data_IF_832678681854
#
_entry.id   IF_832678681854
#
_cell.length_a   1.000
_cell.length_b   1.000
_cell.length_c   1.000
_cell.angle_alpha   90.00
_cell.angle_beta   90.00
_cell.angle_gamma   90.00
#
_symmetry.space_group_name_H-M   'P 1'
#
loop_
_entity.id
_entity.type
_entity.pdbx_description
1 polymer ?
#
# COMPACT_ATOMS: atom_id res chain seq x y z
N UNK A 1 -7.21 -8.99 -14.63
CA UNK A 1 -7.08 -8.20 -13.03
C UNK A 1 -7.13 -7.07 -13.47
N UNK A 2 -8.35 -6.63 -13.82
CA UNK A 2 -9.08 -5.05 -14.19
C UNK A 2 -8.36 -4.12 -13.07
N UNK A 3 -7.19 -3.62 -12.96
CA UNK A 3 -7.34 -1.97 -12.53
C UNK A 3 -7.89 -1.24 -11.19
N UNK A 4 -7.52 -2.06 -10.12
CA UNK A 4 -7.87 -1.12 -9.14
C UNK A 4 -6.06 -0.42 -8.78
N UNK A 5 -6.67 0.87 -8.38
CA UNK A 5 -5.46 1.71 -8.52
C UNK A 5 -5.06 1.77 -7.26
N UNK A 6 -4.10 1.16 -6.85
CA UNK A 6 -3.49 1.27 -4.67
C UNK A 6 -2.98 2.40 -4.69
N UNK A 7 -3.77 3.24 -4.07
CA UNK A 7 -3.32 4.27 -3.49
C UNK A 7 -2.87 4.45 -2.36
N UNK A 8 -1.57 4.71 -2.00
CA UNK A 8 -0.62 4.44 -1.09
C UNK A 8 -1.52 6.13 -0.43
N UNK A 9 -1.82 6.12 0.65
CA UNK A 9 -2.21 7.26 1.24
C UNK A 9 -1.28 7.15 2.66
N UNK A 10 -0.65 8.35 3.06
CA UNK A 10 0.09 8.54 4.83
C UNK A 10 -1.41 8.46 5.46
N UNK A 11 -1.83 7.97 6.41
CA UNK A 11 -2.63 7.73 7.24
C UNK A 11 -2.76 9.10 8.44
N UNK A 12 -1.28 8.61 9.02
CA UNK A 12 -0.33 9.56 9.81
C UNK A 12 0.77 9.05 9.88
N UNK A 13 1.57 10.03 10.48
CA UNK A 13 2.82 10.34 11.41
C UNK A 13 3.31 9.76 13.03
N UNK A 14 4.71 9.10 13.21
CA UNK A 14 5.35 9.06 13.84
C UNK A 14 5.60 9.70 14.53
N UNK A 15 5.71 10.70 15.53
CA UNK A 15 5.80 11.70 16.69
C UNK A 15 8.02 11.80 16.68
N UNK A 16 8.21 12.14 16.12
CA UNK A 16 9.60 12.48 15.75
C UNK A 16 10.20 11.91 16.93
N UNK A 17 10.90 10.86 17.32
CA UNK A 17 11.93 10.37 18.41
C UNK A 17 11.31 9.93 19.97
N UNK A 18 9.77 9.82 19.97
CA UNK A 18 9.12 9.47 20.90
C UNK A 18 8.16 8.15 20.36
N UNK A 19 8.70 7.25 20.64
CA UNK A 19 8.32 5.79 20.23
C UNK A 19 7.08 4.95 20.92
N UNK A 20 5.96 4.48 20.87
CA UNK A 20 4.71 4.15 21.50
C UNK A 20 3.59 5.08 21.54
N UNK A 21 3.80 6.08 21.30
CA UNK A 21 3.08 7.52 21.06
C UNK A 21 2.11 7.28 20.28
N UNK A 22 0.53 7.34 20.27
CA UNK A 22 -0.63 7.73 19.15
C UNK A 22 -0.19 8.66 18.28
N UNK A 23 0.10 7.63 16.82
CA UNK A 23 0.28 8.46 15.57
C UNK A 23 -0.37 10.10 15.53
N UNK A 24 0.35 10.93 15.27
CA UNK A 24 -0.48 11.85 15.13
C UNK A 24 -1.31 12.33 13.49
N UNK A 25 -2.15 13.23 13.18
CA UNK A 25 -2.15 13.64 12.10
C UNK A 25 -1.04 13.76 10.86
N UNK A 26 -1.03 13.15 9.79
CA UNK A 26 -0.33 14.14 8.38
C UNK A 26 0.15 15.01 8.27
N UNK A 27 1.10 15.45 7.81
CA UNK A 27 1.20 16.89 6.86
C UNK A 27 0.31 16.97 6.28
N UNK A 28 -0.74 17.98 5.93
CA UNK A 28 -1.30 18.02 4.74
C UNK A 28 -0.01 18.35 2.89
N UNK A 29 -0.64 17.53 2.18
CA UNK A 29 0.65 17.87 0.89
C UNK A 29 -0.01 19.09 0.27
N UNK A 30 0.85 19.50 -0.23
CA UNK A 30 0.88 20.99 -1.13
C UNK A 30 0.25 20.75 -2.58
N UNK A 31 1.07 19.85 -2.93
CA UNK A 31 0.54 19.14 -4.55
C UNK A 31 -0.08 17.90 -4.69
N UNK A 32 -0.34 17.41 -6.11
CA UNK A 32 -0.76 15.98 -6.03
C UNK A 32 0.59 14.92 -5.73
N UNK A 33 0.31 13.74 -5.23
CA UNK A 33 1.33 12.65 -5.17
C UNK A 33 0.72 11.54 -5.92
N UNK A 34 1.52 11.11 -6.45
CA UNK A 34 1.55 9.51 -7.40
C UNK A 34 1.37 8.32 -5.96
N UNK A 35 0.34 7.51 -6.41
CA UNK A 35 -0.26 6.73 -5.21
C UNK A 35 -0.64 5.80 -6.26
N UNK A 36 0.79 4.69 -6.52
CA UNK A 36 0.40 3.57 -8.12
C UNK A 36 1.31 2.50 -7.62
N UNK A 37 2.19 2.39 -6.07
CA UNK A 37 2.98 1.44 -5.75
C UNK A 37 2.69 1.11 -4.07
N UNK A 38 2.92 0.20 -3.58
CA UNK A 38 2.65 0.09 -2.06
C UNK A 38 3.72 0.18 -1.44
N UNK A 39 3.81 1.08 0.31
CA UNK A 39 4.83 1.71 0.79
C UNK A 39 5.44 0.52 1.43
N UNK A 40 6.37 0.85 2.16
CA UNK A 40 7.20 0.21 3.30
C UNK A 40 6.14 -0.82 4.00
N UNK A 41 6.40 -1.74 4.64
CA UNK A 41 5.31 -2.18 5.63
C UNK A 41 6.36 -2.00 6.96
N UNK A 42 5.54 -2.14 8.19
CA UNK A 42 5.93 -2.29 9.86
C UNK A 42 6.96 -2.85 9.58
N UNK A 43 7.86 -2.84 10.57
CA UNK A 43 9.10 -3.27 11.01
C UNK A 43 8.39 -4.70 11.63
N UNK A 44 8.47 -6.16 11.56
CA UNK A 44 8.20 -7.40 11.69
C UNK A 44 9.38 -8.58 11.20
N UNK A 45 8.94 -9.52 12.29
CA UNK A 45 9.64 -10.42 12.31
C UNK A 45 9.16 -11.40 11.55
N UNK A 46 9.34 -11.95 10.46
CA UNK A 46 9.04 -13.05 9.24
C UNK A 46 9.25 -14.24 9.90
N UNK A 47 8.43 -15.90 9.56
CA UNK A 47 9.28 -16.99 9.72
C UNK A 47 10.66 -17.46 8.79
N UNK A 48 11.47 -17.65 9.32
CA UNK A 48 12.75 -18.28 8.23
C UNK A 48 12.37 -19.45 7.04
N UNK A 49 12.42 -19.02 5.79
CA UNK A 49 11.89 -20.79 5.08
C UNK A 49 13.39 -20.90 4.08
N UNK A 50 14.31 -20.32 4.18
CA UNK A 50 15.03 -19.95 3.21
C UNK A 50 15.36 -21.68 2.89
N UNK A 51 15.51 -22.57 4.04
CA UNK A 51 15.83 -23.73 3.57
C UNK A 51 14.39 -24.77 3.67
N UNK A 52 13.72 -25.21 2.31
CA UNK A 52 12.63 -25.46 1.88
C UNK A 52 12.45 -27.26 2.79
N UNK A 53 13.25 -27.67 2.87
CA UNK A 53 13.64 -29.64 3.47
C UNK A 53 13.28 -28.99 5.43
N UNK A 54 14.02 -28.02 6.07
CA UNK A 54 13.77 -27.86 7.26
C UNK A 54 12.50 -27.07 7.42
N UNK A 55 11.87 -25.70 6.89
CA UNK A 55 10.67 -25.21 7.03
C UNK A 55 9.40 -26.18 6.47
N UNK A 56 9.24 -27.46 5.83
CA UNK A 56 8.76 -28.28 5.84
C UNK A 56 8.67 -29.25 6.97
N UNK A 57 9.08 -29.08 8.26
CA UNK A 57 9.33 -29.97 9.55
C UNK A 57 8.04 -28.74 10.41
N UNK A 58 8.32 -27.42 10.04
CA UNK A 58 7.55 -26.63 11.05
C UNK A 58 5.95 -26.16 10.10
N UNK A 59 6.51 -26.32 9.32
CA UNK A 59 5.23 -25.58 7.90
C UNK A 59 4.41 -26.63 7.41
N UNK A 60 2.85 -26.71 7.27
CA UNK A 60 2.31 -27.37 6.15
C UNK A 60 2.94 -27.01 4.87
N UNK A 61 2.62 -28.20 3.68
CA UNK A 61 3.42 -27.55 2.63
C UNK A 61 2.30 -26.04 1.97
N UNK A 62 0.80 -25.89 1.96
CA UNK A 62 0.07 -25.23 1.59
C UNK A 62 0.56 -24.06 2.22
N UNK A 63 0.70 -23.73 3.52
CA UNK A 63 1.42 -22.29 4.51
C UNK A 63 3.03 -21.93 3.92
N UNK A 64 3.64 -23.17 3.36
CA UNK A 64 5.10 -22.81 2.77
C UNK A 64 4.66 -21.87 1.43
N UNK A 65 3.76 -22.72 0.65
CA UNK A 65 3.99 -21.88 -1.00
C UNK A 65 2.87 -21.03 -0.54
N UNK A 66 2.32 -20.12 0.78
CA UNK A 66 1.58 -18.87 0.80
C UNK A 66 3.02 -18.03 1.03
N UNK A 67 3.92 -18.39 2.10
CA UNK A 67 4.71 -17.88 3.11
C UNK A 67 6.27 -17.44 1.38
N UNK A 68 5.99 -18.27 0.94
CA UNK A 68 7.01 -18.20 -0.71
C UNK A 68 6.83 -16.60 -1.35
N UNK A 69 5.04 -16.74 -1.38
CA UNK A 69 4.27 -15.73 -2.22
C UNK A 69 4.84 -14.41 -1.39
N UNK A 70 4.22 -14.62 0.04
CA UNK A 70 4.32 -13.29 0.65
C UNK A 70 5.69 -12.30 1.43
N UNK A 71 6.28 -13.07 1.59
CA UNK A 71 7.56 -12.60 2.22
C UNK A 71 8.32 -11.61 1.45
N UNK A 72 8.56 -11.58 0.09
CA UNK A 72 8.72 -10.97 -0.55
C UNK A 72 8.00 -8.83 -0.82
N UNK A 73 6.78 -9.40 -0.68
CA UNK A 73 5.58 -8.16 0.23
C UNK A 73 6.31 -7.52 1.14
N UNK A 74 6.72 -8.69 1.81
CA UNK A 74 7.12 -7.60 3.19
C UNK A 74 9.04 -7.51 3.81
N UNK A 75 9.18 -7.50 2.37
CA UNK A 75 10.90 -7.06 2.40
C UNK A 75 11.44 -5.77 2.98
N UNK A 76 10.20 -5.04 2.30
CA UNK A 76 10.75 -3.66 2.34
C UNK A 76 10.46 -2.78 4.22
N UNK A 77 11.07 -2.74 4.54
CA UNK A 77 10.61 -2.41 6.08
C UNK A 77 11.06 -1.03 6.48
N UNK A 78 9.83 -0.50 7.05
CA UNK A 78 10.49 0.94 8.06
C UNK A 78 9.77 1.02 9.43
N UNK A 79 9.94 1.78 10.06
CA UNK A 79 9.24 2.73 11.07
C UNK A 79 8.24 3.70 10.52
N UNK A 80 8.70 4.35 9.10
CA UNK A 80 7.81 5.09 8.64
C UNK A 80 7.02 4.16 7.97
N UNK A 81 5.91 3.63 8.56
CA UNK A 81 4.91 2.78 7.70
C UNK A 81 3.53 2.84 7.73
N UNK A 82 3.36 3.86 7.87
CA UNK A 82 1.59 4.20 8.77
C UNK A 82 0.99 4.69 7.15
N UNK A 83 0.68 3.84 6.24
CA UNK A 83 0.11 3.83 4.89
C UNK A 83 -1.39 3.25 4.68
N UNK A 84 -1.91 3.64 3.80
CA UNK A 84 -2.82 2.84 3.50
C UNK A 84 -3.25 2.62 2.26
N UNK A 85 -4.01 1.52 1.73
CA UNK A 85 -3.85 1.35 -0.02
C UNK A 85 -5.74 1.05 0.07
N UNK A 86 -6.00 2.24 -0.88
CA UNK A 86 -7.43 2.28 -0.74
C UNK A 86 -8.04 1.47 -2.31
N UNK A 87 -8.72 0.75 -2.22
CA UNK A 87 -9.46 0.04 -3.74
C UNK A 87 -10.38 0.62 -4.06
N UNK A 88 -11.08 1.34 -4.90
CA UNK A 88 -12.60 1.55 -5.32
C UNK A 88 -12.90 1.13 -6.74
N UNK A 89 -14.06 0.23 -6.67
CA UNK A 89 -14.44 -0.44 -7.90
C UNK A 89 -14.70 0.59 -9.06
N UNK A 90 -13.99 -0.07 -10.24
CA UNK A 90 -14.60 0.83 -11.43
C UNK A 90 -15.66 0.61 -11.94
N UNK A 91 -16.95 1.66 -11.65
CA UNK A 91 -18.38 1.48 -12.06
C UNK A 91 -17.90 1.88 -13.57
N UNK A 92 -18.95 0.68 -14.32
CA UNK A 92 -19.21 0.81 -15.57
C UNK A 92 -20.97 0.41 -15.69
N UNK A 93 -21.71 0.61 -16.61
CA UNK A 93 -21.15 1.01 -18.37
C UNK A 93 -20.85 2.50 -18.59
N UNK A 94 -20.54 2.67 -19.43
CA UNK A 94 -20.99 4.40 -20.61
C UNK A 94 -22.01 4.51 -20.76
N UNK A 95 -22.70 4.55 -20.16
CA UNK A 95 -24.43 5.59 -19.89
C UNK A 95 -23.21 7.06 -20.17
N UNK A 96 -24.00 7.52 -21.13
CA UNK A 96 -23.51 9.15 -21.37
C UNK A 96 -23.40 9.77 -20.42
N UNK A 97 -22.18 10.49 -20.33
CA UNK A 97 -21.61 11.40 -19.55
C UNK A 97 -22.69 12.74 -19.69
N UNK A 98 -23.67 13.08 -19.39
CA UNK A 98 -24.07 14.44 -19.69
C UNK A 98 -23.12 15.43 -19.08
N UNK A 99 -22.59 15.91 -20.05
CA UNK A 99 -21.43 17.36 -19.66
C UNK A 99 -22.62 17.93 -18.69
N UNK A 100 -21.83 17.96 -17.50
CA UNK A 100 -22.55 19.36 -16.77
C UNK A 100 -22.55 18.61 -15.10
N UNK A 101 -21.44 18.33 -14.59
CA UNK A 101 -21.08 18.27 -13.01
C UNK A 101 -20.10 18.38 -12.02
N UNK A 102 -19.00 18.04 -13.67
CA UNK A 102 -17.45 18.03 -12.62
C UNK A 102 -16.99 18.98 -13.66
N UNK A 103 -16.40 19.72 -12.97
CA UNK A 103 -15.54 21.04 -13.41
C UNK A 103 -13.94 20.58 -13.60
N UNK A 104 -13.48 19.86 -14.86
CA UNK A 104 -12.29 19.46 -15.31
C UNK A 104 -11.11 21.07 -15.02
N UNK A 105 -10.55 20.58 -14.35
CA UNK A 105 -9.60 21.11 -13.95
C UNK A 105 -8.10 20.43 -14.62
N UNK A 106 -7.91 20.93 -16.26
CA UNK A 106 -6.79 20.33 -16.80
C UNK A 106 -5.65 20.58 -16.13
N UNK A 107 -5.41 19.01 -15.80
CA UNK A 107 -4.22 19.20 -15.84
C UNK A 107 -3.36 19.37 -17.21
N UNK A 108 -2.82 20.50 -17.27
CA UNK A 108 -1.85 20.67 -18.33
C UNK A 108 -0.96 20.32 -18.23
N UNK A 109 0.36 19.35 -19.18
CA UNK A 109 1.43 18.85 -19.44
C UNK A 109 2.10 20.18 -19.05
N UNK A 110 3.31 20.34 -17.77
CA UNK A 110 4.06 21.10 -17.56
C UNK A 110 5.91 20.54 -17.50
N UNK A 111 6.06 20.99 -18.90
CA UNK A 111 7.31 20.58 -19.18
C UNK A 111 8.97 20.16 -17.45
#
# INVERSE_FOLDING_TARGET
>A
MSGSAVCKIEQGVDRSGELYMPPVTPSLWRNTRLADRFGAVCPQRPPDIGNRSEALLEFPRGRLLYLEKLLPLLANQSEDCLYLNLYVPRTGPTMGFHKGLLGQRNVEDGA
#
